data_IF_958597635947
#
_entry.id   IF_958597635947
#
_cell.length_a   1.000
_cell.length_b   1.000
_cell.length_c   1.000
_cell.angle_alpha   90.00
_cell.angle_beta   90.00
_cell.angle_gamma   90.00
#
_symmetry.space_group_name_H-M   'P 1'
#
loop_
_entity.id
_entity.type
_entity.pdbx_description
1 polymer ?
#
# COMPACT_ATOMS: atom_id res chain seq x y z
N UNK A 1 -16.38 16.75 3.04
CA UNK A 1 -15.53 16.45 1.81
C UNK A 1 -14.28 16.88 2.11
N UNK A 2 -13.12 16.18 1.27
CA UNK A 2 -11.99 16.58 2.10
C UNK A 2 -11.22 17.94 1.17
N UNK A 3 -11.16 18.40 1.96
CA UNK A 3 -10.45 19.79 1.08
C UNK A 3 -9.07 19.66 0.53
N UNK A 4 -8.71 20.03 -0.38
CA UNK A 4 -7.16 19.72 -0.94
C UNK A 4 -6.55 20.78 -1.77
N UNK A 5 -5.10 21.27 -1.41
CA UNK A 5 -4.61 21.80 -2.04
C UNK A 5 -3.13 21.43 -2.52
N UNK A 6 -2.31 22.01 -3.50
CA UNK A 6 -0.82 21.75 -4.16
C UNK A 6 -0.27 21.60 -2.94
N UNK A 7 0.73 20.86 -3.51
CA UNK A 7 1.70 20.00 -2.73
C UNK A 7 2.81 21.50 -2.68
N UNK A 8 3.73 21.81 -1.40
CA UNK A 8 4.65 22.32 -1.59
C UNK A 8 6.19 21.73 -0.56
N UNK A 9 7.17 21.86 -1.01
CA UNK A 9 8.42 20.98 0.31
C UNK A 9 9.51 20.66 -0.82
N UNK A 10 10.26 19.01 -1.03
CA UNK A 10 10.76 18.90 -1.76
C UNK A 10 10.40 18.06 -2.32
N UNK A 11 11.30 17.85 -3.99
CA UNK A 11 11.18 16.84 -5.02
C UNK A 11 12.89 16.57 -5.49
N UNK A 12 12.84 15.65 -6.08
CA UNK A 12 13.86 14.77 -6.81
C UNK A 12 14.61 16.19 -7.81
N UNK A 13 15.61 16.03 -7.99
CA UNK A 13 16.26 16.56 -9.01
C UNK A 13 15.65 15.62 -10.77
N UNK A 14 15.38 16.37 -11.68
CA UNK A 14 15.40 15.45 -12.74
C UNK A 14 16.48 14.67 -13.18
N UNK A 15 17.80 14.97 -13.05
CA UNK A 15 19.07 14.06 -12.83
C UNK A 15 18.70 13.05 -12.06
N UNK A 16 18.12 13.07 -10.79
CA UNK A 16 18.71 12.04 -9.67
C UNK A 16 17.04 11.56 -9.33
N UNK A 17 15.82 11.43 -9.97
CA UNK A 17 15.04 10.68 -9.44
C UNK A 17 14.78 9.71 -9.78
N UNK A 18 15.47 8.83 -10.37
CA UNK A 18 15.67 7.32 -10.65
C UNK A 18 16.43 6.75 -9.69
N UNK A 19 17.04 7.49 -9.02
CA UNK A 19 18.46 7.13 -7.81
C UNK A 19 17.94 7.08 -6.35
N UNK A 20 17.01 8.79 -6.23
CA UNK A 20 16.61 8.90 -5.11
C UNK A 20 15.07 7.76 -5.16
N UNK A 21 14.10 8.14 -5.63
CA UNK A 21 12.91 7.32 -5.53
C UNK A 21 13.25 5.70 -5.02
N UNK A 22 12.57 5.20 -3.45
CA UNK A 22 12.90 3.79 -3.28
C UNK A 22 11.03 3.37 -3.12
N UNK A 23 10.85 2.36 -3.10
CA UNK A 23 9.36 1.38 -2.23
C UNK A 23 9.09 1.78 -1.80
N UNK A 24 8.10 1.74 -0.89
CA UNK A 24 7.62 2.28 0.58
C UNK A 24 8.49 1.35 1.28
N UNK A 25 8.66 2.33 2.66
CA UNK A 25 9.14 1.63 3.80
C UNK A 25 8.93 0.07 4.31
N UNK A 26 7.30 -0.16 3.73
CA UNK A 26 7.12 -1.17 4.58
C UNK A 26 6.63 -2.65 3.41
N UNK A 27 7.69 -2.36 2.27
CA UNK A 27 7.96 -2.97 0.97
C UNK A 27 9.15 -3.73 1.07
N UNK A 28 9.99 -3.07 2.17
CA UNK A 28 11.70 -2.96 2.21
C UNK A 28 12.09 -3.93 3.30
N UNK A 29 12.11 -5.48 3.27
CA UNK A 29 12.56 -6.36 4.55
C UNK A 29 13.87 -6.08 5.09
N UNK A 30 14.35 -5.74 6.20
CA UNK A 30 15.05 -5.95 6.84
C UNK A 30 16.23 -6.93 6.13
N UNK A 31 17.49 -7.15 6.01
CA UNK A 31 18.31 -8.23 5.44
C UNK A 31 18.02 -8.42 4.34
N UNK A 32 17.16 -8.14 2.98
CA UNK A 32 17.11 -8.28 1.97
C UNK A 32 18.16 -7.97 0.85
N UNK A 33 18.07 -8.05 -0.20
CA UNK A 33 18.89 -7.37 -1.52
C UNK A 33 18.44 -6.85 -1.81
N UNK A 34 16.82 -6.02 -1.64
CA UNK A 34 16.99 -5.12 -1.87
C UNK A 34 17.01 -3.74 -0.75
N UNK A 35 16.54 -3.87 0.29
CA UNK A 35 17.66 -3.38 1.25
C UNK A 35 19.28 -2.78 1.31
N UNK A 36 19.81 -3.91 0.71
CA UNK A 36 21.11 -3.52 0.47
C UNK A 36 21.50 -2.62 -0.71
N UNK A 37 21.05 -3.28 -1.56
CA UNK A 37 20.93 -2.73 -2.80
C UNK A 37 20.42 -0.89 -2.42
N UNK A 38 19.53 -0.25 -2.27
CA UNK A 38 19.00 0.84 -1.32
C UNK A 38 20.05 1.62 -0.35
N UNK A 39 20.16 1.16 -0.04
CA UNK A 39 21.58 1.36 1.46
C UNK A 39 22.52 1.79 0.77
N UNK A 40 22.78 1.07 -0.42
CA UNK A 40 24.83 1.12 -1.23
C UNK A 40 24.03 2.36 -2.01
N UNK A 41 23.13 2.75 -2.45
CA UNK A 41 23.10 4.30 -2.99
C UNK A 41 22.92 5.13 -2.37
N UNK A 42 23.92 6.31 -2.42
CA UNK A 42 23.88 7.52 -1.50
C UNK A 42 22.68 8.33 -1.58
N UNK A 43 22.25 8.56 -2.75
CA UNK A 43 21.30 9.57 -3.17
C UNK A 43 19.76 8.85 -2.87
N UNK A 44 19.90 7.57 -2.30
CA UNK A 44 18.76 7.04 -2.04
C UNK A 44 18.07 7.55 -1.03
N UNK A 45 16.43 7.39 -0.90
CA UNK A 45 15.57 8.42 0.07
C UNK A 45 15.12 7.27 1.02
N UNK A 46 15.70 5.81 0.60
CA UNK A 46 15.83 5.14 1.61
C UNK A 46 16.50 5.60 3.11
N UNK A 47 17.83 6.25 3.23
CA UNK A 47 18.53 6.80 4.27
C UNK A 47 17.60 7.64 4.81
N UNK A 48 16.74 8.66 4.50
CA UNK A 48 15.57 9.41 5.32
C UNK A 48 14.46 8.44 5.97
N UNK A 49 13.88 7.04 4.97
CA UNK A 49 12.77 6.54 5.70
C UNK A 49 12.82 5.68 6.60
N UNK A 50 14.06 5.10 6.40
CA UNK A 50 14.55 3.59 7.46
C UNK A 50 16.04 3.70 7.81
N UNK A 51 16.85 4.75 7.12
CA UNK A 51 18.25 5.43 7.80
C UNK A 51 18.10 5.90 9.24
N UNK A 52 19.60 5.52 10.00
CA UNK A 52 19.81 6.19 11.07
C UNK A 52 19.95 7.35 11.78
N UNK A 53 19.98 8.14 10.78
CA UNK A 53 20.01 9.78 11.02
C UNK A 53 19.03 10.36 10.12
N UNK A 54 17.27 9.83 9.60
CA UNK A 54 16.98 10.60 8.98
C UNK A 54 16.75 11.97 8.64
N UNK A 55 17.15 12.83 9.51
CA UNK A 55 17.39 14.59 9.20
C UNK A 55 18.68 14.71 8.41
N UNK A 56 19.96 14.47 8.97
CA UNK A 56 21.05 14.60 8.26
C UNK A 56 20.55 14.08 6.69
N UNK A 57 20.39 12.62 6.39
CA UNK A 57 20.23 12.26 5.36
C UNK A 57 19.32 13.39 4.45
N UNK A 58 18.28 13.74 4.71
CA UNK A 58 17.61 14.75 4.33
C UNK A 58 18.01 15.89 3.71
N UNK A 59 18.85 16.74 4.74
CA UNK A 59 19.67 17.89 4.73
C UNK A 59 20.97 17.84 3.63
N UNK A 60 21.59 16.43 3.62
CA UNK A 60 22.71 15.76 2.76
C UNK A 60 21.70 15.86 1.83
N UNK A 61 20.76 15.01 0.63
CA UNK A 61 20.48 14.94 -0.05
C UNK A 61 20.10 16.59 -0.90
N UNK A 62 19.45 17.52 -0.10
CA UNK A 62 19.49 18.82 -0.59
C UNK A 62 20.85 19.59 -0.36
N UNK A 63 21.80 19.68 0.09
CA UNK A 63 23.05 20.20 -0.09
C UNK A 63 23.73 20.02 -1.24
N UNK A 64 23.17 18.45 -1.12
CA UNK A 64 24.43 17.57 -2.41
C UNK A 64 23.21 17.77 -4.06
N UNK A 65 22.07 18.29 -3.87
CA UNK A 65 21.22 18.41 -5.35
C UNK A 65 20.55 17.31 -5.56
N UNK A 66 20.66 16.56 -5.09
CA UNK A 66 19.30 15.11 -5.25
C UNK A 66 17.89 15.59 -5.06
N UNK A 67 17.63 16.01 -4.00
CA UNK A 67 16.40 17.06 -3.87
C UNK A 67 16.37 18.08 -4.25
N UNK A 68 15.20 19.40 -4.29
CA UNK A 68 15.21 20.63 -4.53
C UNK A 68 14.52 20.83 -4.31
N UNK A 69 13.85 22.17 -3.31
CA UNK A 69 13.06 22.83 -3.11
C UNK A 69 11.83 23.54 -4.05
N UNK A 70 10.99 23.06 -3.57
CA UNK A 70 9.57 23.47 -4.83
C UNK A 70 8.31 24.24 -3.95
N UNK A 71 7.91 25.37 -3.90
CA UNK A 71 7.56 26.51 -2.90
C UNK A 71 6.21 26.97 -3.92
N UNK A 72 6.44 26.73 -5.38
CA UNK A 72 5.39 27.07 -5.53
C UNK A 72 4.22 26.06 -5.47
N UNK A 73 3.00 25.92 -4.75
CA UNK A 73 2.05 25.35 -4.79
C UNK A 73 1.58 24.27 -6.22
N UNK A 74 1.68 22.94 -6.31
CA UNK A 74 1.29 22.72 -7.31
C UNK A 74 0.78 21.31 -7.03
N UNK A 75 0.37 20.58 -8.33
CA UNK A 75 -0.45 19.04 -8.26
C UNK A 75 0.14 18.12 -8.98
N UNK A 76 0.39 17.17 -8.59
CA UNK A 76 1.48 16.04 -9.44
C UNK A 76 0.91 15.06 -10.49
N UNK A 77 0.53 15.02 -11.40
CA UNK A 77 -0.47 13.72 -11.92
C UNK A 77 0.69 12.68 -12.09
N UNK A 78 0.47 11.70 -11.31
CA UNK A 78 1.21 10.46 -11.56
C UNK A 78 0.85 8.80 -12.26
N UNK A 79 1.71 8.84 -13.27
CA UNK A 79 1.44 7.60 -14.26
C UNK A 79 2.23 6.47 -13.76
N UNK A 80 2.06 5.21 -13.81
CA UNK A 80 2.57 4.12 -13.34
C UNK A 80 2.30 2.94 -14.81
N UNK A 81 3.09 2.79 -15.14
CA UNK A 81 2.81 1.74 -16.09
C UNK A 81 3.45 0.18 -16.17
N UNK A 82 2.74 -0.54 -16.48
CA UNK A 82 3.67 -2.10 -16.03
C UNK A 82 2.75 -2.81 -16.59
N UNK A 83 3.58 -3.44 -17.43
CA UNK A 83 3.17 -4.59 -18.98
C UNK A 83 2.56 -3.41 -20.17
N UNK A 84 0.94 -4.44 -19.99
CA UNK A 84 -0.08 -3.61 -21.10
C UNK A 84 -1.06 -2.64 -20.27
N UNK A 85 -0.37 -2.64 -18.91
CA UNK A 85 -1.72 -2.00 -17.69
C UNK A 85 -0.73 -0.44 -17.47
N UNK A 86 -1.93 0.27 -17.08
CA UNK A 86 -1.31 1.77 -16.27
C UNK A 86 -2.42 2.21 -15.16
N UNK A 87 -2.16 3.09 -14.45
CA UNK A 87 -2.80 3.64 -13.49
C UNK A 87 -2.48 5.16 -13.51
N UNK A 88 -3.41 6.23 -13.33
CA UNK A 88 -2.98 7.56 -13.14
C UNK A 88 -3.72 8.04 -11.76
N UNK A 89 -2.86 8.89 -11.09
CA UNK A 89 -3.74 9.63 -9.96
C UNK A 89 -2.80 10.65 -9.79
N UNK A 90 -3.02 11.72 -8.73
CA UNK A 90 -2.52 12.47 -8.15
C UNK A 90 -1.87 12.76 -7.03
N UNK A 91 -1.07 13.56 -7.04
CA UNK A 91 -0.21 14.22 -5.46
C UNK A 91 -0.81 15.34 -5.10
N UNK A 92 -1.46 15.24 -4.04
CA UNK A 92 -2.05 16.44 -3.82
C UNK A 92 -1.98 16.62 -2.05
N UNK A 93 -2.24 17.41 -1.14
CA UNK A 93 -2.27 18.04 -0.09
C UNK A 93 -3.48 17.89 0.46
N UNK A 94 -4.21 16.81 1.02
CA UNK A 94 -5.48 16.30 1.07
C UNK A 94 -5.72 17.26 2.96
N UNK A 95 -6.47 17.53 3.16
CA UNK A 95 -6.96 17.78 4.89
C UNK A 95 -7.20 16.79 5.35
N UNK A 96 -6.59 17.17 6.64
CA UNK A 96 -6.45 16.13 7.76
C UNK A 96 -7.76 16.34 9.01
N UNK A 97 -8.72 15.80 9.13
CA UNK A 97 -10.04 15.43 9.44
C UNK A 97 -9.86 14.00 10.68
N UNK A 98 -10.52 14.55 11.61
CA UNK A 98 -10.96 13.50 12.65
C UNK A 98 -12.13 12.59 12.11
N UNK A 99 -11.88 11.31 12.32
CA UNK A 99 -12.81 10.24 11.31
C UNK A 99 -13.80 10.56 11.33
N UNK A 100 -14.47 10.93 12.73
CA UNK A 100 -16.00 11.70 13.12
C UNK A 100 -16.71 12.31 11.68
N UNK A 101 -15.61 13.13 10.85
CA UNK A 101 -15.84 14.10 9.65
C UNK A 101 -16.25 13.18 8.84
N UNK A 102 -16.13 11.88 8.58
CA UNK A 102 -16.64 10.98 7.68
C UNK A 102 -16.01 11.28 6.47
N UNK A 103 -14.62 12.04 6.29
CA UNK A 103 -14.65 12.81 4.72
C UNK A 103 -13.31 11.78 4.26
N UNK A 104 -12.52 11.40 5.13
CA UNK A 104 -11.74 10.09 5.35
C UNK A 104 -11.61 8.94 6.06
N UNK A 105 -11.82 7.97 5.11
CA UNK A 105 -12.52 7.02 5.30
C UNK A 105 -11.63 5.63 5.49
N UNK A 106 -11.41 4.72 6.60
CA UNK A 106 -10.46 3.88 6.89
C UNK A 106 -11.40 2.67 7.00
N UNK A 107 -10.77 1.70 6.24
CA UNK A 107 -11.25 0.12 6.81
C UNK A 107 -10.54 -0.78 7.09
N UNK A 108 -9.38 0.03 7.58
CA UNK A 108 -8.36 -1.19 8.78
C UNK A 108 -7.93 -0.48 9.71
N UNK A 109 -7.69 -0.97 10.73
CA UNK A 109 -7.17 -0.67 12.32
C UNK A 109 -5.70 0.18 12.71
N UNK A 110 -5.57 0.96 12.97
CA UNK A 110 -3.78 1.51 13.37
C UNK A 110 -3.14 0.80 14.21
N UNK A 111 -1.85 0.31 14.31
CA UNK A 111 -0.76 0.08 15.34
C UNK A 111 -0.26 1.30 16.27
N UNK A 112 -0.11 1.57 16.99
CA UNK A 112 0.28 2.25 18.09
C UNK A 112 2.12 2.60 17.39
N UNK A 113 2.41 1.69 17.63
CA UNK A 113 4.05 1.72 17.33
C UNK A 113 4.56 1.91 16.08
N UNK A 114 3.68 1.91 15.01
CA UNK A 114 4.09 1.79 13.22
C UNK A 114 3.85 3.65 13.59
N UNK A 115 2.51 4.36 14.30
CA UNK A 115 2.58 5.27 14.11
C UNK A 115 3.10 6.50 15.54
N UNK A 116 3.64 6.20 16.07
CA UNK A 116 4.49 6.97 16.67
C UNK A 116 5.81 6.89 15.88
N UNK A 117 6.79 5.64 15.38
CA UNK A 117 7.85 6.13 14.26
C UNK A 117 7.18 6.49 13.07
N UNK A 118 6.21 7.06 12.57
CA UNK A 118 6.27 8.18 11.43
C UNK A 118 5.69 9.57 12.03
N UNK A 119 5.15 9.56 13.28
CA UNK A 119 5.44 10.96 14.02
C UNK A 119 6.51 11.30 14.32
N UNK A 120 7.66 10.33 14.76
CA UNK A 120 9.02 11.01 14.93
C UNK A 120 10.22 11.12 14.00
N UNK A 121 9.52 10.74 12.75
CA UNK A 121 10.07 10.88 11.75
C UNK A 121 9.79 12.16 10.93
N UNK A 122 8.28 12.44 11.12
CA UNK A 122 7.15 13.70 11.13
C UNK A 122 8.45 14.87 11.70
N UNK A 123 8.39 14.83 12.91
CA UNK A 123 8.66 16.07 13.96
C UNK A 123 10.32 16.05 13.46
N UNK A 124 10.99 15.26 13.34
CA UNK A 124 12.14 15.37 13.62
C UNK A 124 13.09 15.74 11.55
N UNK A 125 12.11 15.84 10.75
CA UNK A 125 12.36 16.30 9.09
C UNK A 125 11.54 17.42 8.84
N UNK A 126 10.40 17.87 9.66
CA UNK A 126 9.66 18.87 9.61
C UNK A 126 8.91 18.74 8.27
N UNK A 127 9.03 16.90 7.21
CA UNK A 127 8.05 16.84 6.36
C UNK A 127 7.36 15.39 6.35
N UNK A 128 6.21 15.58 5.60
CA UNK A 128 5.86 14.24 5.62
C UNK A 128 6.29 13.04 4.20
N UNK A 129 6.84 12.36 4.62
CA UNK A 129 7.22 10.98 3.87
C UNK A 129 6.20 10.23 3.30
N UNK A 130 6.16 9.60 2.07
CA UNK A 130 5.56 8.09 1.99
C UNK A 130 3.48 8.97 1.56
N UNK A 131 3.28 8.76 0.47
CA UNK A 131 2.28 9.39 0.40
C UNK A 131 0.80 8.38 0.61
N UNK A 132 -0.18 8.84 1.61
CA UNK A 132 -1.60 7.33 1.75
C UNK A 132 -2.02 7.30 0.42
N UNK A 133 -2.07 5.99 0.14
CA UNK A 133 -2.86 5.70 -1.12
C UNK A 133 -4.30 6.30 -1.04
N UNK A 134 -4.86 6.81 -1.69
CA UNK A 134 -6.53 6.65 -1.57
C UNK A 134 -7.11 6.75 -3.17
N UNK A 135 -8.36 5.89 -2.66
CA UNK A 135 -9.39 6.09 -4.00
C UNK A 135 -10.76 7.16 -3.47
N UNK A 136 -11.52 7.61 -4.58
CA UNK A 136 -12.07 8.84 -5.15
C UNK A 136 -13.20 8.07 -5.77
N UNK A 137 -14.10 8.76 -5.73
CA UNK A 137 -15.39 8.82 -6.47
C UNK A 137 -15.41 9.85 -7.46
N UNK A 138 -14.60 10.66 -7.44
CA UNK A 138 -14.50 12.19 -8.45
C UNK A 138 -14.30 11.23 -9.80
N UNK A 139 -14.57 12.13 -10.78
CA UNK A 139 -14.17 11.83 -11.91
C UNK A 139 -13.04 13.14 -12.40
N UNK A 140 -12.05 12.20 -12.41
CA UNK A 140 -10.55 12.83 -12.92
C UNK A 140 -9.78 12.50 -14.62
N UNK A 141 -10.08 11.38 -14.79
CA UNK A 141 -9.66 10.63 -15.77
C UNK A 141 -9.74 11.82 -16.90
N UNK A 142 -10.22 12.51 -17.38
CA UNK A 142 -10.05 13.53 -18.25
C UNK A 142 -9.35 15.05 -17.75
N UNK A 143 -8.71 14.90 -16.58
CA UNK A 143 -8.11 15.53 -16.45
C UNK A 143 -6.69 15.55 -16.09
N UNK A 144 -6.55 14.25 -15.97
CA UNK A 144 -5.22 13.61 -16.25
C UNK A 144 -4.87 13.54 -17.75
N UNK A 145 -5.49 13.09 -18.69
CA UNK A 145 -4.95 12.71 -19.96
C UNK A 145 -4.94 14.77 -20.36
N UNK A 146 -5.23 15.51 -19.41
CA UNK A 146 -5.29 17.10 -19.88
C UNK A 146 -3.75 17.43 -19.66
N UNK A 147 -3.67 17.22 -18.51
CA UNK A 147 -2.18 16.64 -18.23
C UNK A 147 -1.12 16.13 -18.35
N UNK A 148 -1.76 15.12 -19.17
CA UNK A 148 -0.63 13.93 -20.02
C UNK A 148 -0.19 14.52 -21.14
N UNK A 149 -0.89 15.50 -21.69
CA UNK A 149 -0.50 16.08 -22.68
C UNK A 149 0.75 17.22 -22.53
N UNK A 150 0.72 17.56 -21.59
CA UNK A 150 2.08 18.44 -21.54
C UNK A 150 3.10 17.76 -21.65
N UNK A 151 4.50 18.54 -20.74
CA UNK A 151 5.57 17.82 -20.51
C UNK A 151 5.80 17.14 -19.50
N UNK A 152 6.23 16.27 -19.45
CA UNK A 152 6.32 15.19 -18.41
C UNK A 152 7.57 15.75 -17.65
N UNK A 153 7.24 16.13 -16.14
CA UNK A 153 8.63 16.30 -15.03
C UNK A 153 9.54 15.19 -14.96
N UNK A 154 8.93 13.97 -15.01
CA UNK A 154 9.88 12.91 -14.81
C UNK A 154 9.51 11.70 -15.74
N UNK A 155 10.43 11.36 -16.21
CA UNK A 155 10.36 9.88 -16.67
C UNK A 155 11.10 8.76 -16.47
N UNK A 156 10.78 8.22 -15.99
CA UNK A 156 11.72 6.70 -15.46
C UNK A 156 11.08 5.44 -15.15
N UNK A 157 11.97 4.61 -15.57
CA UNK A 157 11.85 3.11 -15.32
C UNK A 157 12.45 3.03 -13.73
N UNK A 158 11.74 2.52 -13.06
CA UNK A 158 12.35 2.06 -11.97
C UNK A 158 13.29 0.42 -11.41
N UNK A 159 14.36 0.69 -11.14
CA UNK A 159 15.71 -0.34 -11.75
C UNK A 159 15.94 -0.87 -9.97
N UNK A 160 15.04 -2.04 -9.62
CA UNK A 160 15.44 -2.52 -8.44
C UNK A 160 15.72 -3.67 -7.92
N UNK A 161 16.92 -3.93 -9.11
CA UNK A 161 17.80 -5.26 -9.15
C UNK A 161 16.91 -6.42 -9.62
N UNK A 162 15.46 -6.38 -9.59
CA UNK A 162 14.61 -7.48 -9.79
C UNK A 162 14.08 -7.66 -8.81
N UNK A 163 13.81 -6.40 -7.77
CA UNK A 163 12.96 -7.09 -6.39
C UNK A 163 12.18 -5.83 -6.16
N UNK A 164 11.01 -6.53 -5.97
CA UNK A 164 9.65 -6.19 -5.74
C UNK A 164 8.97 -6.01 -6.44
N UNK A 165 7.45 -5.47 -6.83
CA UNK A 165 6.88 -5.13 -7.47
C UNK A 165 6.85 -3.78 -7.93
N UNK A 166 7.56 -2.91 -7.89
CA UNK A 166 8.24 -1.47 -8.45
C UNK A 166 8.95 -2.18 -9.72
N UNK A 167 9.50 -2.78 -9.52
CA UNK A 167 11.08 -3.07 -10.38
C UNK A 167 9.72 -2.87 -11.95
N UNK A 168 10.83 -2.34 -12.99
CA UNK A 168 10.15 -2.41 -14.37
C UNK A 168 9.27 -1.43 -14.61
N UNK A 169 8.66 -0.55 -13.38
CA UNK A 169 7.28 0.24 -13.70
C UNK A 169 7.73 1.40 -13.51
N UNK A 170 7.29 1.91 -15.26
CA UNK A 170 7.58 2.84 -15.97
C UNK A 170 6.46 4.04 -14.89
N UNK A 171 7.49 4.83 -14.54
CA UNK A 171 6.85 6.38 -13.50
C UNK A 171 6.58 7.85 -14.62
N UNK A 172 5.74 8.21 -14.87
CA UNK A 172 5.64 9.42 -15.41
C UNK A 172 4.71 10.35 -14.61
N UNK A 173 5.72 11.97 -14.70
CA UNK A 173 5.00 12.84 -13.55
C UNK A 173 5.23 14.11 -14.38
N UNK A 174 3.53 14.54 -13.99
CA UNK A 174 2.98 16.08 -14.73
C UNK A 174 2.37 17.18 -13.39
N UNK A 175 3.93 17.85 -13.38
CA UNK A 175 3.41 19.10 -12.22
C UNK A 175 3.03 20.26 -13.42
N UNK A 176 1.44 20.38 -11.75
CA UNK A 176 0.35 21.39 -12.51
C UNK A 176 0.40 22.03 -11.64
N UNK A 177 0.93 23.59 -11.75
CA UNK A 177 0.37 24.49 -10.78
C UNK A 177 -0.90 24.45 -10.03
N UNK A 178 -1.04 24.98 -9.04
CA UNK A 178 -2.59 25.16 -8.39
C UNK A 178 -3.12 26.12 -8.98
N UNK A 179 -2.25 27.11 -9.28
CA UNK A 179 -3.20 28.36 -9.59
C UNK A 179 -3.57 28.65 -11.19
N UNK A 180 -3.06 27.15 -11.88
CA UNK A 180 -3.66 26.91 -13.21
C UNK A 180 -4.99 26.77 -13.56
N UNK A 181 -5.41 27.13 -14.80
CA UNK A 181 -6.64 26.43 -15.45
C UNK A 181 -6.71 25.06 -14.66
N UNK A 182 -6.16 23.93 -15.01
CA UNK A 182 -6.15 22.70 -14.87
C UNK A 182 -5.87 22.36 -12.99
N UNK A 183 -4.98 23.26 -12.40
CA UNK A 183 -5.24 22.51 -11.13
C UNK A 183 -6.25 23.53 -10.50
N UNK A 184 -6.93 24.22 -11.02
CA UNK A 184 -8.17 24.43 -10.05
C UNK A 184 -9.61 23.71 -10.00
N UNK A 185 -9.36 23.29 -11.55
CA UNK A 185 -10.84 22.53 -12.18
C UNK A 185 -9.88 20.93 -11.07
N UNK A 186 -8.55 20.55 -10.87
CA UNK A 186 -8.81 19.71 -10.07
C UNK A 186 -8.72 19.13 -9.01
N UNK A 187 -8.58 20.99 -8.34
CA UNK A 187 -9.04 20.98 -6.85
C UNK A 187 -10.72 21.18 -6.77
N UNK A 188 -11.47 21.53 -7.81
CA UNK A 188 -13.04 21.83 -7.53
C UNK A 188 -13.58 20.04 -7.48
N UNK A 189 -12.61 19.61 -8.59
CA UNK A 189 -13.22 18.21 -8.85
C UNK A 189 -12.96 17.01 -7.17
N UNK A 190 -12.11 17.13 -6.82
CA UNK A 190 -11.57 16.42 -5.68
C UNK A 190 -12.32 16.70 -4.46
N UNK A 191 -12.40 17.91 -4.28
CA UNK A 191 -13.70 19.07 -3.52
C UNK A 191 -15.10 17.93 -2.91
N UNK A 192 -15.13 17.60 -3.96
CA UNK A 192 -16.68 17.51 -4.42
C UNK A 192 -16.87 15.80 -3.60
N UNK A 193 -15.90 14.96 -3.37
CA UNK A 193 -15.52 13.76 -2.57
C UNK A 193 -15.11 13.72 -1.47
N UNK A 194 -15.16 11.91 -1.19
CA UNK A 194 -14.41 11.24 0.03
C UNK A 194 -13.37 11.13 -0.49
N UNK A 195 -12.73 10.60 0.21
CA UNK A 195 -11.29 9.88 -0.09
C UNK A 195 -11.21 8.39 0.75
N UNK A 196 -11.31 7.16 0.36
CA UNK A 196 -11.54 6.04 0.93
C UNK A 196 -9.93 5.57 1.22
N UNK A 197 -8.97 5.45 2.12
CA UNK A 197 -8.00 5.10 2.71
C UNK A 197 -8.03 3.68 1.39
N UNK A 198 -7.06 3.30 1.10
CA UNK A 198 -6.74 2.06 -0.22
C UNK A 198 -5.05 1.27 0.82
N UNK A 199 -4.58 2.40 0.96
CA UNK A 199 -2.72 2.25 1.86
C UNK A 199 -2.37 3.17 2.51
N UNK A 200 -1.85 3.06 3.78
CA UNK A 200 -1.32 4.10 4.76
C UNK A 200 -2.18 4.58 5.74
N UNK A 201 -3.41 3.49 5.97
CA UNK A 201 -3.88 4.19 7.64
C UNK A 201 -3.11 4.52 8.55
N UNK A 202 -1.68 3.92 8.69
CA UNK A 202 -0.58 4.54 9.93
C UNK A 202 -0.43 5.87 9.43
N UNK A 203 -0.12 6.09 8.35
CA UNK A 203 0.73 7.58 7.58
C UNK A 203 -0.50 8.37 7.68
N UNK A 204 -1.97 8.51 7.65
CA UNK A 204 -3.02 9.19 7.88
C UNK A 204 -3.00 9.69 9.18
N UNK A 205 -3.51 8.32 10.18
CA UNK A 205 -3.25 8.76 11.45
C UNK A 205 -2.33 9.19 12.30
N UNK A 206 -0.75 9.00 12.15
CA UNK A 206 0.25 9.65 12.26
C UNK A 206 -0.06 11.42 11.64
N UNK A 207 -0.59 11.80 11.05
CA UNK A 207 -0.95 12.94 10.21
C UNK A 207 -2.02 13.62 11.10
N UNK A 208 -2.77 12.99 11.35
CA UNK A 208 -4.08 13.02 12.31
C UNK A 208 -3.64 13.62 13.63
N UNK A 209 -2.79 12.32 14.30
CA UNK A 209 -1.99 12.69 16.13
C UNK A 209 -1.47 13.54 16.25
N UNK A 210 -0.51 13.73 14.99
CA UNK A 210 0.87 14.40 14.90
C UNK A 210 -0.02 16.59 15.14
N UNK A 211 -1.15 16.27 14.48
CA UNK A 211 -1.86 17.80 14.38
C UNK A 211 -1.58 18.29 13.26
N UNK A 212 -1.25 17.78 12.10
CA UNK A 212 -0.88 18.43 11.21
C UNK A 212 -1.89 18.86 10.46
N UNK A 213 -2.12 19.70 9.57
CA UNK A 213 -3.28 20.09 8.82
C UNK A 213 -3.90 19.80 7.62
N UNK A 214 -2.88 18.84 6.93
CA UNK A 214 -2.77 18.26 5.68
C UNK A 214 -2.11 17.49 5.41
N UNK A 215 -2.45 16.27 5.04
CA UNK A 215 -1.35 14.85 4.91
C UNK A 215 -1.27 14.78 3.40
N UNK A 216 0.20 14.21 2.73
CA UNK A 216 0.58 14.18 1.71
C UNK A 216 -0.28 12.57 1.05
N UNK A 217 -0.90 12.71 -0.09
CA UNK A 217 -1.92 11.56 -0.55
C UNK A 217 -1.83 11.32 -2.26
N UNK A 218 -2.01 10.39 -2.64
CA UNK A 218 -1.79 9.84 -3.53
C UNK A 218 -3.20 9.73 -4.23
N UNK A 219 -4.32 10.32 -4.76
CA UNK A 219 -5.70 10.41 -4.93
C UNK A 219 -5.74 9.82 -6.19
N UNK A 220 -6.52 8.63 -6.13
CA UNK A 220 -7.01 8.22 -8.17
C UNK A 220 -8.15 7.38 -8.29
N UNK A 221 -8.85 7.48 -8.97
CA UNK A 221 -10.59 6.58 -9.26
C UNK A 221 -9.83 4.84 -9.23
N UNK A 222 -8.97 4.46 -9.43
CA UNK A 222 -8.72 3.10 -9.80
C UNK A 222 -7.51 2.43 -8.67
N UNK A 223 -7.81 1.34 -8.89
CA UNK A 223 -6.69 0.53 -7.77
C UNK A 223 -7.06 -0.96 -8.33
N UNK A 224 -5.46 -1.91 -8.68
CA UNK A 224 -6.03 -2.78 -8.44
C UNK A 224 -5.21 -3.30 -6.89
N UNK A 225 -6.27 -4.62 -6.64
CA UNK A 225 -5.99 -5.16 -5.45
C UNK A 225 -5.45 -6.64 -5.74
N UNK A 226 -4.29 -7.32 -5.19
CA UNK A 226 -3.89 -8.64 -5.71
C UNK A 226 -4.15 -9.54 -4.55
N UNK A 227 -4.16 -10.62 -4.80
CA UNK A 227 -3.83 -11.67 -3.69
C UNK A 227 -3.06 -11.65 -2.74
N UNK A 228 -2.96 -11.75 -1.21
CA UNK A 228 -2.04 -11.57 0.04
C UNK A 228 -2.27 -13.36 0.24
N UNK A 229 -1.68 -14.09 -0.34
CA UNK A 229 -1.33 -15.23 0.01
C UNK A 229 -0.64 -15.24 1.39
N UNK A 230 -0.83 -16.79 2.03
CA UNK A 230 0.20 -17.20 3.20
C UNK A 230 0.68 -17.99 3.06
N UNK A 231 1.78 -18.31 3.61
CA UNK A 231 2.14 -19.81 4.15
C UNK A 231 2.15 -19.98 5.47
N UNK A 232 1.96 -21.25 6.08
CA UNK A 232 1.53 -21.24 7.57
C UNK A 232 2.05 -22.80 7.98
N UNK A 233 2.87 -22.81 8.90
CA UNK A 233 2.95 -24.15 10.06
C UNK A 233 2.72 -23.60 11.24
N UNK A 234 0.89 -24.67 11.40
CA UNK A 234 0.50 -24.96 12.58
C UNK A 234 0.87 -25.30 13.83
N UNK A 235 -0.02 -25.60 14.71
CA UNK A 235 -0.12 -26.04 15.84
C UNK A 235 0.08 -28.13 14.99
N UNK A 236 -1.37 -28.05 14.66
CA UNK A 236 -1.53 -29.31 14.03
C UNK A 236 -0.60 -28.97 12.27
N UNK A 237 -0.01 -29.84 11.99
CA UNK A 237 0.27 -30.18 10.55
C UNK A 237 -0.94 -29.86 9.56
N UNK A 238 -1.36 -30.31 8.49
CA UNK A 238 -1.93 -30.26 7.22
C UNK A 238 -1.91 -31.57 7.30
N UNK A 239 -1.13 -32.49 7.07
CA UNK A 239 -1.41 -33.73 6.96
C UNK A 239 -1.99 -34.36 8.15
N UNK A 240 -1.80 -33.97 9.20
CA UNK A 240 -2.95 -34.60 10.33
C UNK A 240 -4.16 -34.48 9.88
N UNK A 241 -4.40 -32.57 9.66
CA UNK A 241 -6.31 -32.54 9.58
C UNK A 241 -6.44 -32.44 8.18
N UNK A 242 -5.77 -33.17 7.16
CA UNK A 242 -6.37 -33.31 5.70
C UNK A 242 -7.90 -33.95 5.51
N UNK A 243 -7.53 -35.26 6.33
CA UNK A 243 -8.74 -36.25 6.03
C UNK A 243 -10.11 -35.35 6.66
N UNK A 244 -9.88 -34.66 7.42
CA UNK A 244 -11.27 -34.04 8.62
C UNK A 244 -11.54 -32.79 7.25
N UNK A 245 -11.19 -32.11 6.50
CA UNK A 245 -11.43 -31.20 5.66
C UNK A 245 -11.87 -32.07 3.92
N UNK A 246 -12.81 -30.92 3.74
CA UNK A 246 -13.50 -31.96 2.06
C UNK A 246 -13.11 -31.04 1.24
N UNK A 247 -11.41 -31.86 0.65
CA UNK A 247 -10.62 -31.77 -0.47
C UNK A 247 -11.01 -32.01 -1.61
N UNK A 248 -10.98 -31.11 -2.77
CA UNK A 248 -10.74 -31.79 -3.95
C UNK A 248 -9.16 -31.62 -4.34
N UNK A 249 -9.05 -32.98 -5.55
CA UNK A 249 -7.52 -32.72 -5.75
C UNK A 249 -7.58 -31.51 -6.83
N UNK A 250 -6.48 -30.73 -6.92
CA UNK A 250 -6.01 -29.57 -7.66
C UNK A 250 -5.07 -29.63 -8.47
N UNK A 251 -4.77 -29.41 -10.04
CA UNK A 251 -3.71 -29.49 -11.00
C UNK A 251 -2.50 -28.81 -10.41
N UNK A 252 -2.72 -27.46 -9.89
CA UNK A 252 -1.83 -27.21 -10.37
C UNK A 252 -2.14 -25.72 -8.53
N UNK A 253 -0.89 -25.09 -7.77
CA UNK A 253 -1.35 -24.46 -6.94
C UNK A 253 -0.87 -23.14 -7.86
N UNK A 254 -2.80 -22.42 -7.59
CA UNK A 254 -3.04 -21.38 -8.16
C UNK A 254 -3.83 -20.18 -7.84
N UNK A 255 -4.18 -19.22 -7.65
CA UNK A 255 -5.08 -18.09 -7.81
C UNK A 255 -6.42 -18.56 -7.84
N UNK A 256 -7.15 -19.23 -6.93
CA UNK A 256 -8.78 -20.01 -7.02
C UNK A 256 -9.82 -18.71 -7.33
N UNK A 257 -11.27 -19.45 -8.11
CA UNK A 257 -12.40 -18.82 -7.40
C UNK A 257 -12.90 -18.11 -6.52
N UNK A 258 -13.55 -17.10 -6.12
CA UNK A 258 -14.26 -16.17 -5.31
C UNK A 258 -14.77 -17.57 -3.81
N UNK A 259 -14.60 -17.55 -3.04
CA UNK A 259 -15.07 -19.07 -1.89
C UNK A 259 -14.04 -19.91 -1.93
N UNK A 260 -13.23 -19.69 -2.60
CA UNK A 260 -12.18 -21.63 -2.66
C UNK A 260 -10.95 -21.28 -2.26
N UNK A 261 -10.32 -22.04 -1.97
CA UNK A 261 -8.75 -21.75 -1.12
C UNK A 261 -7.85 -22.95 -2.23
N UNK A 262 -6.92 -22.39 -2.44
CA UNK A 262 -6.03 -23.55 -3.20
C UNK A 262 -4.92 -23.84 -2.23
N UNK A 263 -4.70 -24.65 -1.61
CA UNK A 263 -3.63 -25.35 -0.81
C UNK A 263 -2.65 -26.12 -1.23
N UNK A 264 -1.41 -25.72 -1.22
CA UNK A 264 -0.49 -26.49 -1.62
C UNK A 264 0.34 -27.04 -0.47
N UNK A 265 0.47 -28.70 -0.39
CA UNK A 265 1.40 -29.08 0.22
C UNK A 265 2.10 -29.91 0.00
N UNK A 266 3.11 -30.94 0.33
CA UNK A 266 4.28 -31.90 -0.22
C UNK A 266 3.61 -33.16 -0.86
N UNK A 267 1.93 -33.21 -0.44
CA UNK A 267 1.38 -34.44 -0.94
C UNK A 267 0.75 -33.83 -2.56
N UNK A 268 0.78 -32.31 -2.22
CA UNK A 268 -0.29 -31.64 -4.02
C UNK A 268 -0.44 -30.50 -3.65
N UNK A 269 -1.27 -30.35 -4.53
CA UNK A 269 -2.27 -28.95 -4.70
C UNK A 269 -3.47 -29.70 -4.36
N UNK A 270 -4.59 -29.23 -3.70
CA UNK A 270 -6.06 -28.77 -3.00
C UNK A 270 -6.64 -28.08 -3.29
N UNK A 271 -8.16 -28.16 -3.64
CA UNK A 271 -9.22 -26.96 -3.61
C UNK A 271 -9.93 -27.53 -2.52
N UNK A 272 -9.49 -26.35 -1.52
CA UNK A 272 -10.95 -26.22 -0.29
C UNK A 272 -11.96 -25.05 -0.51
N UNK A 273 -13.16 -25.88 -0.95
CA UNK A 273 -14.36 -24.47 -0.73
C UNK A 273 -14.98 -23.91 0.59
N UNK A 274 -15.29 -23.28 0.80
CA UNK A 274 -16.20 -22.28 1.69
C UNK A 274 -17.32 -23.51 2.18
N UNK A 275 -17.25 -23.48 3.10
CA UNK A 275 -18.83 -24.44 3.93
C UNK A 275 -19.45 -23.48 4.03
N UNK A 276 -19.93 -21.96 4.54
CA UNK A 276 -20.48 -21.04 4.29
C UNK A 276 -20.21 -19.74 4.06
N UNK A 277 -20.74 -18.72 3.19
CA UNK A 277 -20.50 -17.52 2.89
C UNK A 277 -21.64 -16.97 4.01
N UNK A 278 -21.02 -15.96 4.97
CA UNK A 278 -21.59 -14.92 5.83
C UNK A 278 -22.24 -14.01 4.66
N UNK A 279 -23.85 -13.24 5.45
CA UNK A 279 -24.49 -12.31 4.33
C UNK A 279 -23.80 -10.89 5.02
N UNK A 280 -22.52 -10.65 6.16
CA UNK A 280 -21.99 -9.59 6.46
C UNK A 280 -21.03 -9.17 5.36
N UNK A 281 -20.53 -8.15 5.52
CA UNK A 281 -19.82 -7.38 4.39
C UNK A 281 -18.09 -7.77 5.06
N UNK A 282 -17.53 -7.80 5.97
CA UNK A 282 -16.82 -8.40 6.67
C UNK A 282 -16.68 -9.91 6.64
N UNK A 283 -17.31 -10.48 6.93
CA UNK A 283 -17.86 -12.40 7.09
C UNK A 283 -17.49 -12.66 5.58
N UNK A 284 -18.23 -12.59 5.05
CA UNK A 284 -18.36 -12.87 3.79
C UNK A 284 -16.76 -12.86 2.86
N UNK A 285 -15.66 -12.15 2.91
CA UNK A 285 -14.36 -11.74 2.65
C UNK A 285 -13.64 -13.39 2.50
N UNK A 286 -13.11 -13.81 1.81
CA UNK A 286 -12.45 -15.03 1.13
C UNK A 286 -11.67 -15.11 2.65
N UNK A 287 -10.54 -13.85 2.96
CA UNK A 287 -9.64 -13.71 3.98
C UNK A 287 -10.24 -14.29 5.06
N UNK A 288 -11.31 -13.32 5.72
CA UNK A 288 -12.05 -13.93 6.80
C UNK A 288 -12.98 -15.20 7.20
N UNK A 289 -13.31 -16.01 6.13
CA UNK A 289 -13.81 -17.08 5.52
C UNK A 289 -12.65 -18.09 5.68
N UNK A 290 -11.55 -17.95 5.70
CA UNK A 290 -10.59 -19.21 5.83
C UNK A 290 -9.86 -18.87 7.01
N UNK A 291 -9.66 -17.49 8.24
CA UNK A 291 -9.77 -17.43 9.12
C UNK A 291 -10.74 -18.04 10.28
N UNK A 292 -11.68 -17.69 9.78
CA UNK A 292 -12.50 -18.92 10.54
C UNK A 292 -12.69 -20.39 10.00
N UNK A 293 -12.62 -20.62 9.53
CA UNK A 293 -12.72 -22.19 8.95
C UNK A 293 -11.41 -23.00 8.68
N UNK A 294 -10.17 -22.56 8.36
CA UNK A 294 -9.56 -23.31 8.18
C UNK A 294 -8.18 -23.21 9.40
N UNK A 295 -8.15 -21.75 10.33
CA UNK A 295 -7.28 -21.36 11.05
C UNK A 295 -7.37 -22.12 12.48
N UNK A 296 -8.51 -22.39 13.16
CA UNK A 296 -8.78 -23.29 14.21
C UNK A 296 -8.28 -24.69 13.86
N UNK A 297 -8.51 -24.93 12.78
CA UNK A 297 -8.27 -26.73 12.32
C UNK A 297 -6.61 -26.90 12.41
N UNK A 298 -5.76 -25.79 11.85
CA UNK A 298 -3.99 -25.75 12.05
C UNK A 298 -4.06 -25.49 13.53
N UNK A 299 -4.90 -25.15 14.28
CA UNK A 299 -4.38 -24.60 15.75
C UNK A 299 -3.68 -22.97 15.70
N UNK A 300 -3.52 -22.27 14.49
CA UNK A 300 -2.90 -20.99 14.66
C UNK A 300 -3.34 -20.28 15.53
N UNK A 301 -3.11 -19.64 16.40
CA UNK A 301 -3.38 -18.11 17.39
C UNK A 301 -2.98 -17.02 16.99
N UNK A 302 -3.44 -15.95 17.16
CA UNK A 302 -3.01 -14.47 16.75
C UNK A 302 -1.54 -14.34 16.93
N UNK A 303 -0.42 -14.90 17.70
CA UNK A 303 0.60 -14.55 17.89
C UNK A 303 1.47 -15.67 16.89
N UNK A 304 0.84 -16.68 16.99
CA UNK A 304 1.63 -17.15 15.56
C UNK A 304 1.92 -16.65 14.08
N UNK A 305 0.38 -15.96 13.79
CA UNK A 305 0.20 -15.14 12.63
C UNK A 305 0.94 -13.95 12.72
N UNK A 306 1.57 -13.37 13.35
CA UNK A 306 2.76 -12.37 13.60
C UNK A 306 4.52 -12.74 13.48
N UNK A 307 4.44 -14.12 13.79
CA UNK A 307 5.79 -14.85 14.01
C UNK A 307 5.84 -15.35 12.41
N UNK A 308 6.82 -15.09 11.97
CA UNK A 308 7.34 -15.73 10.57
C UNK A 308 8.07 -16.92 10.58
N UNK A 309 8.22 -17.48 11.95
CA UNK A 309 8.06 -18.80 12.42
C UNK A 309 7.24 -19.65 11.74
N UNK A 310 6.22 -18.91 12.14
CA UNK A 310 4.66 -20.23 11.86
C UNK A 310 3.51 -19.42 10.36
N UNK A 311 4.31 -17.71 10.34
CA UNK A 311 3.20 -17.34 9.04
C UNK A 311 3.70 -16.51 8.85
N UNK A 312 3.45 -16.46 7.23
CA UNK A 312 4.28 -15.53 6.50
C UNK A 312 3.27 -14.98 5.55
N UNK A 313 2.78 -13.84 4.32
CA UNK A 313 2.31 -13.28 4.08
C UNK A 313 3.16 -12.96 2.53
N UNK A 314 2.65 -13.73 1.21
CA UNK A 314 3.36 -13.59 -0.17
C UNK A 314 2.11 -12.68 -0.96
N UNK A 315 2.67 -11.96 -1.71
CA UNK A 315 1.99 -11.10 -3.19
C UNK A 315 1.42 -12.74 -4.29
N UNK A 316 0.87 -12.08 -4.27
CA UNK A 316 -0.23 -13.24 -5.77
C UNK A 316 1.27 -13.66 -6.70
N UNK A 317 1.62 -13.01 -7.25
CA UNK A 317 3.20 -13.45 -8.14
C UNK A 317 4.55 -14.12 -7.38
N UNK A 318 3.98 -14.34 -6.11
CA UNK A 318 5.38 -15.04 -5.39
C UNK A 318 4.83 -16.85 -4.76
N UNK A 319 3.64 -17.32 -5.83
CA UNK A 319 3.24 -18.35 -5.63
C UNK A 319 4.25 -19.63 -5.66
N UNK A 320 5.21 -19.28 -6.87
CA UNK A 320 6.65 -20.36 -6.66
C UNK A 320 7.41 -20.39 -5.59
N UNK A 321 7.43 -18.95 -5.25
CA UNK A 321 8.52 -18.88 -3.92
C UNK A 321 7.49 -19.68 -3.15
N UNK A 322 6.01 -19.48 -2.84
CA UNK A 322 5.88 -19.93 -1.54
C UNK A 322 5.75 -21.71 -0.99
N UNK A 323 5.80 -21.88 -2.71
CA UNK A 323 5.77 -23.63 -2.75
C UNK A 323 7.39 -24.33 -2.32
N UNK A 324 8.42 -23.65 -3.01
CA UNK A 324 9.31 -23.90 -2.61
C UNK A 324 9.55 -23.38 -0.94
N UNK A 325 9.45 -23.02 -0.40
CA UNK A 325 9.60 -22.64 1.36
C UNK A 325 8.85 -24.11 1.99
N UNK A 326 7.69 -24.48 1.32
CA UNK A 326 6.46 -25.68 1.80
C UNK A 326 7.74 -26.66 1.51
N UNK A 327 8.57 -26.95 0.23
CA UNK A 327 8.75 -28.09 -0.38
C UNK A 327 10.67 -28.01 0.77
N UNK A 328 10.87 -27.07 1.02
CA UNK A 328 11.77 -26.97 1.98
C UNK A 328 11.52 -27.15 3.49
N UNK A 329 10.69 -27.01 3.47
CA UNK A 329 9.89 -27.78 5.48
C UNK A 329 10.18 -26.29 6.32
N UNK A 330 10.13 -25.19 5.67
CA UNK A 330 10.19 -24.18 6.46
C UNK A 330 8.78 -23.74 6.69
N UNK A 331 7.18 -24.10 6.25
CA UNK A 331 6.30 -24.63 6.48
C UNK A 331 5.78 -25.06 6.10
N UNK A 332 4.56 -25.80 6.71
CA UNK A 332 3.27 -27.29 6.23
C UNK A 332 2.98 -27.08 5.32
N UNK A 333 2.33 -25.89 5.13
CA UNK A 333 0.82 -25.37 4.02
C UNK A 333 1.24 -23.84 3.12
N UNK A 334 1.22 -24.14 2.47
CA UNK A 334 0.63 -22.46 1.00
C UNK A 334 -0.81 -22.49 0.56
N UNK A 335 -0.97 -21.51 0.78
CA UNK A 335 -2.44 -20.87 0.95
C UNK A 335 -2.42 -19.77 -0.69
N UNK A 336 -2.98 -20.10 -1.40
CA UNK A 336 -3.35 -19.28 -2.09
C UNK A 336 -4.96 -18.96 -2.51
N UNK A 337 -5.14 -17.21 -2.47
CA UNK A 337 -7.06 -17.01 -2.04
C UNK A 337 -6.99 -15.57 -3.21
N UNK A 338 -8.42 -16.10 -3.16
CA UNK A 338 -8.85 -15.00 -4.42
C UNK A 338 -8.52 -13.42 -4.02
N UNK A 339 -8.23 -12.51 -4.98
CA UNK A 339 -8.07 -11.04 -4.28
C UNK A 339 -9.16 -10.39 -3.81
N UNK A 340 -9.75 -9.46 -2.59
CA UNK A 340 -10.11 -8.67 -2.36
C UNK A 340 -10.63 -7.73 -3.79
N UNK A 341 -12.10 -7.46 -3.95
CA UNK A 341 -12.47 -6.56 -4.51
C UNK A 341 -12.50 -5.54 -4.57
N UNK A 342 -12.44 -4.45 -5.51
CA UNK A 342 -12.73 -2.85 -4.87
C UNK A 342 -14.10 -2.52 -4.65
N UNK A 343 -15.34 -2.84 -5.00
CA UNK A 343 -16.39 -3.39 -4.54
C UNK A 343 -16.32 -4.07 -2.71
N UNK A 344 -16.09 -4.74 -2.33
CA UNK A 344 -15.80 -5.19 -1.46
C UNK A 344 -15.20 -4.18 -0.28
N UNK A 345 -14.25 -3.73 -0.69
CA UNK A 345 -13.20 -2.79 0.20
C UNK A 345 -14.14 -2.01 0.39
N UNK A 346 -14.44 -1.18 -0.52
CA UNK A 346 -15.59 0.10 -0.80
C UNK A 346 -17.04 -0.49 0.29
N UNK A 347 -17.33 -1.28 -0.36
CA UNK A 347 -18.67 -1.78 0.94
C UNK A 347 -17.78 -1.75 2.77
N UNK A 348 -17.11 -2.48 2.84
CA UNK A 348 -16.22 -2.52 4.39
C UNK A 348 -16.52 -0.88 4.75
N UNK A 349 -15.47 -0.46 3.84
CA UNK A 349 -15.32 1.19 4.32
C UNK A 349 -16.75 1.82 4.40
N UNK A 350 -17.51 1.87 3.67
CA UNK A 350 -19.00 2.25 3.49
C UNK A 350 -19.81 1.76 5.15
N UNK A 351 -19.61 0.42 5.46
CA UNK A 351 -20.46 0.57 6.55
C UNK A 351 -19.69 0.65 7.49
N UNK A 352 -18.41 0.52 7.46
CA UNK A 352 -16.94 1.47 8.80
C UNK A 352 -17.96 3.35 8.75
N UNK A 353 -18.45 3.79 8.42
CA UNK A 353 -18.87 5.04 8.36
C UNK A 353 -20.00 5.12 9.18
N UNK A 354 -21.05 4.22 9.85
CA UNK A 354 -21.95 3.53 10.71
C UNK A 354 -21.60 3.07 11.82
N UNK A 355 -20.56 2.07 11.90
CA UNK A 355 -20.04 1.47 13.16
C UNK A 355 -18.31 1.32 12.87
N UNK A 356 -17.50 2.18 13.63
CA UNK A 356 -16.70 1.99 13.48
C UNK A 356 -15.61 0.97 13.49
N UNK A 357 -16.03 -0.49 14.08
CA UNK A 357 -15.28 -1.29 14.46
C UNK A 357 -15.74 -1.98 13.26
N UNK A 358 -16.29 -1.93 12.01
CA UNK A 358 -16.24 -2.65 11.03
C UNK A 358 -15.54 -2.62 10.35
N UNK A 359 -14.53 -3.24 10.10
CA UNK A 359 -12.88 -3.16 9.45
C UNK A 359 -12.53 -4.47 9.12
N UNK A 360 -11.93 -4.59 7.95
CA UNK A 360 -11.17 -6.02 7.34
C UNK A 360 -10.29 -6.27 8.34
N UNK A 361 -10.08 -7.47 8.25
CA UNK A 361 -8.85 -8.12 9.11
C UNK A 361 -7.28 -7.60 8.33
N UNK A 362 -6.65 -7.95 9.49
CA UNK A 362 -5.08 -7.83 8.92
C UNK A 362 -4.83 -8.10 8.01
N UNK A 363 -4.07 -7.16 6.96
CA UNK A 363 -3.15 -7.91 5.68
C UNK A 363 -4.45 -8.60 5.05
N UNK A 364 -5.61 -8.24 5.04
CA UNK A 364 -5.97 -8.65 3.55
C UNK A 364 -6.44 -7.91 2.61
N UNK A 365 -5.43 -7.30 2.00
CA UNK A 365 -5.62 -6.35 0.84
C UNK A 365 -4.05 -5.79 0.10
N UNK A 366 -3.33 -6.37 -0.90
CA UNK A 366 -2.02 -5.85 -1.22
C UNK A 366 -2.29 -5.19 -2.63
N UNK A 367 -2.86 -3.59 -2.41
CA UNK A 367 -2.58 -2.87 -3.37
C UNK A 367 -1.11 -2.65 -4.77
N UNK A 368 -1.62 -3.00 -6.08
CA UNK A 368 -0.39 -3.28 -7.11
C UNK A 368 -0.08 -2.20 -8.25
N UNK A 369 0.72 -1.89 -8.73
CA UNK A 369 1.95 -1.80 -8.21
C UNK A 369 1.58 -0.66 -6.60
N UNK A 370 2.55 -0.37 -5.64
CA UNK A 370 3.06 0.18 -4.38
C UNK A 370 2.90 1.75 -5.18
N UNK A 371 3.31 2.71 -4.42
CA UNK A 371 3.51 4.20 -4.65
C UNK A 371 5.13 4.28 -4.38
N UNK A 372 6.16 4.84 -5.05
CA UNK A 372 6.99 5.16 -4.68
C UNK A 372 7.11 6.66 -4.18
N UNK A 373 7.64 6.30 -3.21
CA UNK A 373 8.00 7.24 -2.19
C UNK A 373 9.75 7.88 -2.47
N UNK A 374 9.88 9.29 -2.16
CA UNK A 374 10.90 10.09 -2.94
C UNK A 374 10.29 11.17 -3.64
N UNK A 375 9.19 10.66 -4.56
CA UNK A 375 8.72 11.48 -5.66
C UNK A 375 8.09 13.12 -5.06
N UNK A 376 7.92 13.00 -4.16
CA UNK A 376 7.64 14.31 -3.23
C UNK A 376 7.78 14.33 -1.94
N UNK A 377 8.24 15.11 -0.94
CA UNK A 377 8.31 15.22 0.53
C UNK A 377 7.45 16.34 0.82
N UNK A 378 6.70 16.10 1.59
CA UNK A 378 5.62 17.58 1.69
C UNK A 378 6.00 18.40 2.95
N UNK A 379 6.60 19.41 2.93
CA UNK A 379 6.37 20.31 4.21
C UNK A 379 5.25 20.40 4.53
N UNK A 380 5.21 19.80 5.71
CA UNK A 380 3.70 19.93 6.46
C UNK A 380 3.86 20.99 7.63
N UNK A 381 2.57 21.39 7.66
CA UNK A 381 1.93 22.41 8.68
C UNK A 381 0.78 21.95 9.88
N UNK A 382 1.63 22.45 10.82
CA UNK A 382 0.41 21.89 12.18
C UNK A 382 -0.71 22.93 12.51
N UNK A 383 -1.11 22.86 13.44
CA UNK A 383 -2.52 23.18 13.53
C UNK A 383 -1.56 23.77 14.81
N UNK A 384 -2.05 25.39 15.08
CA UNK A 384 -1.50 26.41 15.78
C UNK A 384 -2.06 26.12 17.33
N UNK A 385 -1.67 25.72 18.05
CA UNK A 385 -2.47 25.29 19.56
C UNK A 385 -2.80 26.43 20.05
#
# INVERSE_FOLDING_TARGET
MVATRGLTGLRPSPADVGRVTTPPYDVIKEGSPLEALLRGEPASFFHVILGDDPKAALERLVADGHLVADDEPAYYVYEQRWGDQSRTGVFVAGAVTPYEAKEVVRHEKTFDDKVKGRIALANETGYTVGPVFVLTKAHLGSLFDEAKAGDALYEIESDFGGHGDLHGVTSRVFRVPEASDLGSRLKASLAGDRFYIADGHHRYHAALRNEQTHFLCYVTEEARILAYNRVVKGVESFASIKDSLDLEPADEFATPEKHAFCLYSRDGAFTLRAREVPDDVVGRLDCAILERELYPALGLTHSMIADPAHFDYYPESALAQMKARVDAGDYDLAIALPPVSIEELMAVAEAGLDDSDIVMPEKSTFFAPKILSGLFTYRHEKRQS
#
